data_IF_882237401695
#
_entry.id   IF_882237401695
#
_cell.length_a   1.000
_cell.length_b   1.000
_cell.length_c   1.000
_cell.angle_alpha   90.00
_cell.angle_beta   90.00
_cell.angle_gamma   90.00
#
_symmetry.space_group_name_H-M   'P 1'
#
loop_
_entity.id
_entity.type
_entity.pdbx_description
1 polymer ?
#
# COMPACT_ATOMS: atom_id res chain seq x y z
N UNK A 1 -10.93 -1.17 -20.13
CA UNK A 1 -12.30 -0.91 -19.56
C UNK A 1 -12.03 0.05 -18.37
N UNK A 2 -12.89 0.96 -17.12
CA UNK A 2 -12.49 1.51 -16.20
C UNK A 2 -12.53 0.62 -14.92
N UNK A 3 -11.68 0.79 -14.16
CA UNK A 3 -11.25 -0.05 -13.23
C UNK A 3 -11.73 0.31 -12.05
N UNK A 4 -13.52 -1.01 -11.50
CA UNK A 4 -14.02 -0.01 -10.42
C UNK A 4 -13.55 0.00 -8.84
N UNK A 5 -13.33 1.54 -8.11
CA UNK A 5 -12.89 1.83 -7.54
C UNK A 5 -13.81 1.88 -6.10
N UNK A 6 -13.79 1.01 -4.90
CA UNK A 6 -14.36 1.41 -3.81
C UNK A 6 -14.09 1.65 -2.91
N UNK A 7 -13.81 3.05 -1.88
CA UNK A 7 -13.21 3.06 -1.11
C UNK A 7 -14.04 2.78 1.00
N UNK A 8 -13.20 2.20 1.25
CA UNK A 8 -13.62 1.70 2.32
C UNK A 8 -13.86 2.84 3.46
N UNK A 9 -12.25 3.01 3.23
CA UNK A 9 -11.71 4.34 4.58
C UNK A 9 -10.65 5.47 2.71
N UNK A 10 -11.43 6.55 2.39
CA UNK A 10 -11.00 7.31 1.56
C UNK A 10 -9.55 7.71 1.70
N UNK A 11 -8.85 7.68 0.56
CA UNK A 11 -6.82 8.24 0.39
C UNK A 11 -7.42 9.45 1.32
N UNK A 12 -6.04 9.73 1.80
CA UNK A 12 -5.70 11.03 2.99
C UNK A 12 -5.47 12.03 2.63
N UNK A 13 -5.01 11.76 1.31
CA UNK A 13 -3.97 12.78 0.35
C UNK A 13 -2.40 12.91 1.42
N UNK A 14 -2.71 13.12 2.35
CA UNK A 14 -1.30 13.54 3.25
C UNK A 14 -1.39 12.84 4.87
N UNK A 15 -0.67 11.97 5.00
CA UNK A 15 -0.70 11.29 6.51
C UNK A 15 0.60 11.85 7.37
N UNK A 16 0.14 12.49 8.71
CA UNK A 16 1.17 12.73 10.01
C UNK A 16 1.52 11.36 10.39
N UNK A 17 3.09 10.84 10.78
CA UNK A 17 3.59 10.15 11.35
C UNK A 17 4.72 10.38 12.56
N UNK A 18 4.04 10.12 13.68
CA UNK A 18 5.35 10.31 14.63
C UNK A 18 6.57 9.19 14.81
N UNK A 19 7.52 9.57 14.56
CA UNK A 19 8.64 8.71 14.16
C UNK A 19 8.93 8.75 15.95
N UNK A 20 9.33 9.73 16.76
CA UNK A 20 9.70 9.91 17.62
C UNK A 20 9.06 8.95 18.85
N UNK A 21 7.35 8.46 18.46
CA UNK A 21 6.72 8.05 19.03
C UNK A 21 6.78 5.99 18.57
N UNK A 22 7.54 6.12 17.25
CA UNK A 22 7.50 4.64 17.01
C UNK A 22 6.62 4.32 15.90
N UNK A 23 5.71 5.18 15.44
CA UNK A 23 4.63 5.09 14.80
C UNK A 23 4.91 4.60 13.29
N UNK A 24 4.30 3.36 12.87
CA UNK A 24 4.60 2.85 11.72
C UNK A 24 3.39 2.35 10.52
N UNK A 25 4.03 2.58 9.43
CA UNK A 25 2.72 1.74 8.29
C UNK A 25 2.98 0.26 8.23
N UNK A 26 1.69 -0.06 8.32
CA UNK A 26 1.86 -1.65 7.62
C UNK A 26 0.52 -1.76 6.28
N UNK A 27 1.29 -2.26 5.47
CA UNK A 27 0.48 -2.61 4.40
C UNK A 27 -0.12 -3.62 3.68
N UNK A 28 -1.08 -3.81 3.68
CA UNK A 28 -1.41 -4.84 2.60
C UNK A 28 -2.34 -5.47 1.47
N UNK A 29 -2.03 -5.91 0.85
CA UNK A 29 -2.61 -6.04 -0.83
C UNK A 29 -3.03 -7.89 -0.39
N UNK A 30 -4.93 -7.76 -0.63
CA UNK A 30 -4.88 -9.13 -0.80
C UNK A 30 -5.43 -9.25 -2.41
N UNK A 31 -4.85 -10.19 -3.08
CA UNK A 31 -5.26 -10.78 -4.07
C UNK A 31 -6.05 -11.51 -4.30
N UNK A 32 -7.07 -11.57 -4.83
CA UNK A 32 -8.14 -13.39 -5.20
C UNK A 32 -7.11 -13.54 -6.18
N UNK A 33 -6.98 -14.97 -6.46
CA UNK A 33 -6.40 -15.75 -7.65
C UNK A 33 -4.56 -15.94 -8.37
N UNK A 34 -4.42 -16.12 -9.12
CA UNK A 34 -3.57 -16.39 -9.61
C UNK A 34 -2.29 -14.87 -9.25
N UNK A 35 -0.97 -14.93 -9.29
CA UNK A 35 0.07 -13.92 -8.83
C UNK A 35 -0.40 -12.83 -9.47
N UNK A 36 -0.31 -12.00 -8.19
CA UNK A 36 -0.94 -10.49 -8.99
C UNK A 36 0.36 -9.65 -9.31
N UNK A 37 -0.23 -8.42 -10.20
CA UNK A 37 0.90 -7.29 -10.51
C UNK A 37 0.90 -6.53 -9.81
N UNK A 38 1.81 -6.16 -9.12
CA UNK A 38 1.63 -4.62 -8.10
C UNK A 38 3.17 -3.87 -8.05
N UNK A 39 3.09 -2.72 -7.77
CA UNK A 39 4.64 -2.02 -7.38
C UNK A 39 3.75 -1.13 -6.60
N UNK A 40 4.66 -1.25 -5.29
CA UNK A 40 4.80 -0.08 -4.24
C UNK A 40 5.68 0.50 -4.45
N UNK A 41 5.79 1.73 -4.16
CA UNK A 41 6.90 2.90 -4.75
C UNK A 41 6.88 4.23 -3.99
N UNK A 42 8.13 4.25 -3.80
CA UNK A 42 8.71 5.44 -2.79
C UNK A 42 9.21 6.90 -3.99
N UNK A 43 9.01 8.51 -3.78
CA UNK A 43 9.12 9.21 -4.84
C UNK A 43 10.59 9.47 -4.46
N UNK A 44 10.91 8.74 -3.06
CA UNK A 44 12.80 9.08 -2.49
C UNK A 44 13.17 7.74 -2.93
N UNK A 45 12.81 6.64 -2.87
CA UNK A 45 13.26 5.43 -2.93
C UNK A 45 13.36 4.48 -4.77
N UNK A 46 12.54 4.94 -4.95
CA UNK A 46 12.30 4.45 -6.34
C UNK A 46 11.38 3.15 -5.83
N UNK A 47 10.75 2.38 -6.99
CA UNK A 47 10.35 0.73 -6.37
C UNK A 47 11.00 0.20 -5.32
N UNK A 48 9.79 -0.36 -4.33
CA UNK A 48 10.43 -0.96 -3.24
C UNK A 48 10.04 -2.41 -3.02
N UNK A 49 8.92 -2.41 -3.34
CA UNK A 49 8.47 -4.01 -3.27
C UNK A 49 7.48 -3.88 -4.93
N UNK A 50 7.66 -5.49 -5.13
CA UNK A 50 6.52 -5.81 -6.40
C UNK A 50 6.43 -7.65 -6.02
N UNK A 51 5.51 -8.23 -6.33
CA UNK A 51 4.61 -9.83 -6.16
C UNK A 51 5.78 -10.37 -5.56
N UNK A 52 7.22 -10.39 -6.64
CA UNK A 52 7.80 -11.10 -6.74
C UNK A 52 8.64 -11.75 -5.67
N UNK A 53 8.76 -10.29 -4.66
CA UNK A 53 9.85 -10.08 -3.04
C UNK A 53 9.40 -11.17 -2.31
N UNK A 54 8.12 -11.35 -2.27
CA UNK A 54 6.88 -12.10 -1.47
C UNK A 54 7.04 -13.58 -1.47
N UNK A 55 8.18 -13.64 -2.16
CA UNK A 55 8.24 -15.48 -2.76
C UNK A 55 7.10 -16.05 -3.41
N UNK A 56 6.90 -17.36 -3.08
CA UNK A 56 5.66 -18.06 -3.65
C UNK A 56 4.60 -17.11 -4.08
N UNK A 57 3.40 -17.30 -4.79
CA UNK A 57 2.07 -16.74 -4.84
C UNK A 57 1.12 -17.03 -3.96
N UNK A 58 0.80 -15.88 -3.12
CA UNK A 58 -0.19 -15.63 -1.58
C UNK A 58 -1.17 -15.09 -2.37
N UNK A 59 -2.32 -14.96 -1.20
CA UNK A 59 -3.25 -14.25 -1.09
C UNK A 59 -3.12 -12.89 -0.51
N UNK A 60 -2.07 -12.91 0.21
CA UNK A 60 -1.63 -11.80 0.44
C UNK A 60 -0.51 -11.25 1.32
N UNK A 61 -0.24 -9.96 0.58
CA UNK A 61 1.01 -9.31 0.80
C UNK A 61 0.88 -7.91 1.46
N UNK A 62 2.22 -8.57 2.60
CA UNK A 62 2.19 -7.97 3.40
C UNK A 62 3.88 -7.17 3.85
N UNK A 63 3.83 -5.82 4.19
CA UNK A 63 4.81 -5.46 4.09
C UNK A 63 5.06 -4.37 5.31
N UNK A 64 6.23 -3.78 6.08
CA UNK A 64 5.97 -2.60 6.90
C UNK A 64 6.91 -1.12 6.23
N UNK A 65 6.29 -0.19 6.30
CA UNK A 65 7.40 1.54 6.20
C UNK A 65 7.35 1.71 7.59
N UNK A 66 8.88 2.74 7.52
CA UNK A 66 8.78 3.29 8.89
C UNK A 66 9.23 2.56 10.00
N UNK A 67 9.57 1.09 9.77
CA UNK A 67 9.46 0.70 10.66
C UNK A 67 10.69 0.81 11.35
N UNK A 68 12.18 0.71 10.37
CA UNK A 68 13.58 0.73 10.84
C UNK A 68 13.65 2.08 10.28
N UNK A 69 14.73 3.09 11.09
CA UNK A 69 15.45 3.99 11.67
C UNK A 69 15.83 4.71 9.64
N UNK A 70 16.05 3.97 9.30
CA UNK A 70 16.29 4.20 7.53
C UNK A 70 15.40 4.06 6.81
N UNK A 71 14.27 3.65 7.12
CA UNK A 71 13.25 4.05 6.24
C UNK A 71 12.74 5.87 6.17
N UNK A 72 12.70 6.84 7.22
CA UNK A 72 12.79 7.74 7.50
C UNK A 72 13.28 8.82 6.49
N UNK A 73 11.84 9.05 5.71
CA UNK A 73 12.45 10.04 4.79
C UNK A 73 11.58 11.60 5.02
N UNK A 74 11.51 12.40 4.99
CA UNK A 74 10.28 13.62 4.89
C UNK A 74 9.64 13.89 3.56
N UNK A 75 8.55 14.13 3.74
CA UNK A 75 7.57 14.49 2.38
C UNK A 75 8.20 13.35 1.26
N UNK A 76 8.17 12.35 1.40
CA UNK A 76 7.58 10.96 0.78
C UNK A 76 6.52 10.92 0.18
N UNK A 77 6.67 10.64 -0.81
CA UNK A 77 5.40 10.38 -2.02
C UNK A 77 5.52 8.84 -1.63
N UNK A 78 3.71 8.02 -1.10
CA UNK A 78 4.13 6.69 -1.65
C UNK A 78 3.17 6.19 -2.10
N UNK A 79 3.77 5.75 -3.14
CA UNK A 79 2.40 4.97 -4.66
C UNK A 79 2.57 3.36 -4.46
N UNK A 80 1.17 2.87 -4.86
CA UNK A 80 0.82 1.87 -5.27
C UNK A 80 0.09 1.44 -6.41
N UNK A 81 0.51 0.63 -7.47
CA UNK A 81 0.19 0.77 -8.76
C UNK A 81 -0.34 -0.98 -8.89
N UNK A 82 -1.14 -1.17 -9.13
CA UNK A 82 -2.41 -2.64 -9.29
C UNK A 82 -2.56 -2.59 -10.66
N UNK A 83 -2.08 -3.87 -11.17
CA UNK A 83 -2.25 -4.27 -12.57
C UNK A 83 -3.33 -5.93 -12.56
N UNK A 84 -4.39 -5.38 -13.30
CA UNK A 84 -5.80 -6.56 -13.29
C UNK A 84 -5.40 -7.58 -14.59
N UNK A 85 -4.61 -7.76 -14.89
CA UNK A 85 -3.58 -9.28 -16.39
C UNK A 85 -4.17 -10.22 -15.62
N UNK A 86 -3.59 -10.18 -14.20
CA UNK A 86 -3.74 -11.58 -13.56
C UNK A 86 -4.77 -12.13 -12.12
N UNK A 87 -5.33 -10.46 -12.06
CA UNK A 87 -6.22 -10.58 -10.93
C UNK A 87 -7.26 -9.72 -10.98
N UNK A 88 -9.26 -10.29 -11.38
CA UNK A 88 -9.94 -9.01 -11.16
C UNK A 88 -10.07 -8.43 -9.80
N UNK A 89 -9.24 -8.80 -8.87
CA UNK A 89 -9.95 -8.35 -7.33
C UNK A 89 -8.75 -8.08 -6.74
N UNK A 90 -8.56 -7.00 -5.92
CA UNK A 90 -7.53 -6.21 -5.12
C UNK A 90 -8.20 -5.74 -3.99
N UNK A 91 -7.95 -6.04 -2.69
CA UNK A 91 -8.27 -5.46 -1.84
C UNK A 91 -6.65 -4.63 -0.94
N UNK A 92 -6.83 -2.87 -1.12
CA UNK A 92 -5.38 -2.42 -0.63
C UNK A 92 -6.25 -1.86 0.87
N UNK A 93 -5.27 -2.04 1.69
CA UNK A 93 -5.22 -1.74 2.81
C UNK A 93 -3.70 -1.11 3.75
N UNK A 94 -4.05 0.14 4.15
CA UNK A 94 -2.67 0.84 4.79
C UNK A 94 -3.49 1.12 6.36
N UNK A 95 -2.70 0.65 7.19
CA UNK A 95 -2.51 0.84 8.61
C UNK A 95 -1.77 1.72 9.44
N UNK A 96 -2.14 2.69 10.52
CA UNK A 96 -1.43 3.23 11.31
C UNK A 96 -1.08 2.45 12.31
N UNK A 97 0.27 1.70 12.87
CA UNK A 97 0.35 1.37 13.82
C UNK A 97 1.36 2.11 15.36
N UNK A 98 1.06 1.59 16.29
CA UNK A 98 2.24 2.10 17.25
C UNK A 98 3.43 1.14 17.46
N UNK A 99 4.29 1.35 18.14
CA UNK A 99 5.78 0.54 18.02
C UNK A 99 5.44 -0.95 18.46
N UNK A 100 4.66 -1.24 19.29
CA UNK A 100 4.72 -2.72 19.08
C UNK A 100 3.69 -3.47 18.07
N UNK A 101 3.33 -2.56 16.87
CA UNK A 101 2.42 -3.37 16.11
C UNK A 101 0.73 -3.26 16.40
N UNK A 102 0.53 -2.54 17.09
CA UNK A 102 -0.91 -2.37 17.74
C UNK A 102 -1.48 -1.33 16.59
N UNK A 103 -2.82 -1.94 15.77
CA UNK A 103 -3.31 -0.49 15.00
C UNK A 103 -3.86 0.35 15.91
N UNK A 104 -3.34 1.34 15.33
CA UNK A 104 -4.17 2.53 15.85
C UNK A 104 -5.43 3.40 14.79
N UNK A 105 -5.17 3.14 13.71
CA UNK A 105 -6.13 3.83 12.35
C UNK A 105 -5.72 2.90 11.66
N UNK A 106 -6.92 2.57 10.85
CA UNK A 106 -7.34 2.06 9.21
C UNK A 106 -6.97 3.72 8.68
N UNK A 107 -5.70 4.14 7.91
CA UNK A 107 -5.44 4.91 6.69
C UNK A 107 -6.12 4.90 5.45
N UNK A 108 -6.23 3.96 5.44
CA UNK A 108 -6.76 3.83 3.57
C UNK A 108 -7.23 2.40 3.64
N UNK A 109 -8.17 2.24 3.21
CA UNK A 109 -8.17 0.59 2.57
C UNK A 109 -9.69 1.19 1.63
N UNK A 110 -8.94 0.37 0.01
CA UNK A 110 -10.01 0.20 -0.75
C UNK A 110 -10.18 -1.24 -1.74
N UNK A 111 -11.08 -1.02 -1.64
CA UNK A 111 -11.52 -2.76 -2.75
C UNK A 111 -11.44 -2.14 -4.33
N UNK A 112 -10.69 -2.97 -5.21
CA UNK A 112 -10.86 -2.82 -6.74
C UNK A 112 -11.40 -4.20 -7.15
N UNK A 113 -12.19 -4.11 -8.07
CA UNK A 113 -12.65 -5.00 -9.46
C UNK A 113 -12.02 -4.29 -11.21
N UNK A 114 -11.43 -5.19 -11.30
CA UNK A 114 -11.36 -5.10 -12.85
C UNK A 114 -11.49 -6.24 -13.85
N UNK A 115 -11.25 -5.76 -15.40
CA UNK A 115 -11.17 -7.00 -15.80
C UNK A 115 -9.54 -7.16 -16.31
N UNK A 116 -9.26 -8.15 -16.76
CA UNK A 116 -8.18 -9.00 -17.30
C UNK A 116 -7.00 -8.12 -18.60
N UNK A 117 -7.47 -6.62 -18.19
CA UNK A 117 -6.55 -5.76 -19.57
C UNK A 117 -7.12 -4.34 -18.58
N UNK A 118 -7.20 -4.03 -17.51
CA UNK A 118 -7.37 -3.32 -17.12
C UNK A 118 -6.06 -2.23 -15.86
N UNK A 119 -5.44 -1.46 -16.05
CA UNK A 119 -4.35 -1.32 -14.57
C UNK A 119 -5.27 0.08 -14.02
N UNK A 120 -5.50 -0.14 -12.63
CA UNK A 120 -5.54 1.01 -11.90
C UNK A 120 -4.43 2.31 -12.00
N UNK A 121 -5.31 3.61 -11.98
CA UNK A 121 -4.48 4.45 -11.37
C UNK A 121 -3.67 4.46 -10.56
N UNK A 122 -2.53 5.22 -9.99
CA UNK A 122 -1.24 4.63 -8.90
C UNK A 122 -2.70 5.29 -7.77
N UNK A 123 -2.84 4.45 -6.90
CA UNK A 123 -2.87 5.24 -5.01
C UNK A 123 -1.42 6.01 -4.96
N UNK A 124 -1.69 7.06 -4.43
CA UNK A 124 -1.03 7.98 -3.76
C UNK A 124 -1.14 8.44 -2.99
N UNK A 125 -0.03 9.27 -1.37
CA UNK A 125 -0.26 9.87 -0.48
C UNK A 125 0.68 10.28 -0.17
N UNK A 126 0.88 11.91 0.60
CA UNK A 126 2.14 12.21 1.29
C UNK A 126 1.96 11.79 2.87
N UNK A 127 3.40 11.75 3.19
CA UNK A 127 3.67 11.16 4.34
C UNK A 127 4.74 12.58 5.12
N UNK A 128 3.97 12.66 5.81
CA UNK A 128 4.32 14.27 6.62
C UNK A 128 5.18 13.69 8.23
N UNK A 129 6.26 14.08 8.48
CA UNK A 129 6.83 13.92 9.57
C UNK A 129 6.99 14.96 10.40
N UNK A 130 6.36 14.99 11.31
CA UNK A 130 5.97 15.91 12.14
C UNK A 130 7.47 16.70 13.06
#
# INVERSE_FOLDING_TARGET
>A
MAVTRTPITDNPASLAISHTTGQFLHFSVNAIGPVPIFAFSSSAKGTIYEAADFGPPTTLYEWDHLRNPSDIQQLETLSLLLSFFSNAQYTYKVELCDKVGTVIQTVLEIQYTGASTDSAAPESFLVVIP
#
